data_IF_642435976562
#
_entry.id   IF_642435976562
#
_cell.length_a   1.000
_cell.length_b   1.000
_cell.length_c   1.000
_cell.angle_alpha   90.00
_cell.angle_beta   90.00
_cell.angle_gamma   90.00
#
_symmetry.space_group_name_H-M   'P 1'
#
loop_
_entity.id
_entity.type
_entity.pdbx_description
1 polymer ?
#
# COMPACT_ATOMS: atom_id res chain seq x y z
N UNK A 1 -16.84 4.13 20.04
CA UNK A 1 -16.26 4.55 21.40
C UNK A 1 -16.80 2.97 22.40
N UNK A 2 -15.37 3.00 22.84
CA UNK A 2 -15.68 1.83 23.99
C UNK A 2 -15.41 0.37 23.36
N UNK A 3 -13.65 0.14 22.97
CA UNK A 3 -13.13 -0.56 22.49
C UNK A 3 -12.24 -1.44 23.36
N UNK A 4 -12.51 -2.03 24.79
CA UNK A 4 -11.54 -2.35 25.40
C UNK A 4 -10.75 -2.92 24.88
N UNK A 5 -10.58 -4.30 24.02
CA UNK A 5 -9.71 -4.94 24.05
C UNK A 5 -8.64 -4.41 23.03
N UNK A 6 -9.10 -3.61 21.89
CA UNK A 6 -8.73 -2.99 20.78
C UNK A 6 -7.73 -1.82 21.61
N UNK A 7 -7.93 -1.56 22.49
CA UNK A 7 -7.36 -0.90 22.73
C UNK A 7 -6.19 -1.29 23.71
N UNK A 8 -6.38 -2.08 24.78
CA UNK A 8 -5.47 -3.40 25.02
C UNK A 8 -4.72 -3.65 24.32
N UNK A 9 -4.51 -4.30 23.18
CA UNK A 9 -4.03 -4.75 21.90
C UNK A 9 -2.85 -3.62 21.26
N UNK A 10 -3.27 -2.08 21.62
CA UNK A 10 -2.78 -1.31 21.03
C UNK A 10 -1.69 -0.71 21.76
N UNK A 11 -1.80 -0.94 23.11
CA UNK A 11 -0.95 -0.64 24.46
C UNK A 11 0.10 -2.13 24.40
N UNK A 12 1.34 -1.18 24.67
CA UNK A 12 2.58 -2.08 24.86
C UNK A 12 3.44 -1.15 25.94
N UNK A 13 3.61 -2.25 27.30
CA UNK A 13 4.60 -1.66 28.50
C UNK A 13 6.23 -2.50 27.94
N UNK A 14 6.59 -1.45 28.30
CA UNK A 14 8.14 -1.90 28.31
C UNK A 14 8.77 -2.57 29.73
N UNK A 15 9.83 -3.21 29.90
CA UNK A 15 10.24 -3.91 31.14
C UNK A 15 10.16 -2.57 32.21
N UNK A 16 10.81 -1.77 31.65
CA UNK A 16 10.93 -0.66 32.89
C UNK A 16 9.52 -0.01 33.33
N UNK A 17 8.75 -0.41 32.51
CA UNK A 17 7.08 -0.01 32.81
C UNK A 17 6.50 1.11 32.43
N UNK A 18 7.04 1.40 31.13
CA UNK A 18 6.48 2.93 30.50
C UNK A 18 5.66 2.49 29.06
N UNK A 19 4.51 2.74 29.16
CA UNK A 19 3.62 2.57 28.16
C UNK A 19 3.30 3.37 27.28
N UNK A 20 3.59 2.10 26.13
CA UNK A 20 3.75 3.17 24.66
C UNK A 20 2.39 2.34 23.82
N UNK A 21 2.53 3.48 22.79
CA UNK A 21 0.98 3.39 22.30
C UNK A 21 1.56 2.26 20.61
N UNK A 22 1.23 1.48 20.16
CA UNK A 22 1.32 0.65 18.47
C UNK A 22 0.53 1.61 17.81
N UNK A 23 0.81 2.54 16.48
CA UNK A 23 0.06 3.30 16.18
C UNK A 23 -0.04 2.21 14.67
N UNK A 24 0.54 1.16 14.36
CA UNK A 24 0.41 0.33 13.41
C UNK A 24 0.70 0.67 12.25
N UNK A 25 1.83 1.37 12.60
CA UNK A 25 2.72 2.55 11.65
C UNK A 25 4.29 1.94 11.12
N UNK A 26 4.87 1.91 10.31
CA UNK A 26 6.04 1.09 10.19
C UNK A 26 6.76 2.60 9.69
N UNK A 27 8.03 2.78 10.77
CA UNK A 27 9.47 3.87 10.69
C UNK A 27 10.72 3.49 10.50
N UNK A 28 11.49 4.14 10.34
CA UNK A 28 12.90 4.10 10.81
C UNK A 28 13.22 5.12 11.49
N UNK A 29 14.27 5.24 11.97
CA UNK A 29 15.23 6.28 13.07
C UNK A 29 16.55 6.57 11.93
N UNK A 30 16.51 7.54 11.49
CA UNK A 30 18.09 7.98 10.73
C UNK A 30 19.00 8.16 12.12
N UNK A 31 20.44 8.19 11.39
CA UNK A 31 21.56 8.53 12.44
C UNK A 31 21.92 9.92 13.13
N UNK A 32 20.76 10.90 12.56
CA UNK A 32 20.26 12.33 13.03
C UNK A 32 19.21 12.22 14.21
N UNK A 33 18.49 11.00 14.70
CA UNK A 33 17.58 10.63 15.66
C UNK A 33 16.14 11.00 15.15
N UNK A 34 15.83 11.09 13.70
CA UNK A 34 14.51 11.61 13.01
C UNK A 34 13.85 10.34 12.85
N UNK A 35 12.56 10.63 13.12
CA UNK A 35 11.77 9.19 12.62
C UNK A 35 11.00 9.57 11.44
N UNK A 36 10.76 8.76 10.69
CA UNK A 36 10.97 8.73 9.52
C UNK A 36 9.65 7.73 9.15
N UNK A 37 8.29 8.21 8.98
CA UNK A 37 7.50 7.21 8.62
C UNK A 37 7.07 6.67 7.28
N UNK A 38 7.43 5.04 7.12
CA UNK A 38 7.32 4.55 5.84
C UNK A 38 6.42 4.45 5.38
N UNK A 39 5.40 3.18 5.67
CA UNK A 39 4.09 3.04 5.50
C UNK A 39 3.36 2.34 6.91
N UNK A 40 2.09 2.08 6.86
CA UNK A 40 1.27 1.29 7.46
C UNK A 40 1.58 -0.37 7.78
N UNK A 41 1.77 -1.14 8.70
CA UNK A 41 2.20 -1.93 8.53
C UNK A 41 1.29 -3.38 7.95
N UNK A 42 0.06 -2.52 7.98
CA UNK A 42 -1.56 -3.19 7.56
C UNK A 42 -1.23 -3.09 5.54
N UNK A 43 -0.76 -2.24 5.18
CA UNK A 43 -0.63 -1.96 3.51
C UNK A 43 0.80 -2.70 3.49
N UNK A 44 1.14 -2.71 3.63
CA UNK A 44 2.41 -3.33 3.34
C UNK A 44 2.42 -4.49 2.42
N UNK A 45 3.24 -4.72 1.62
CA UNK A 45 2.95 -5.85 0.69
C UNK A 45 4.31 -6.87 0.98
N UNK A 46 4.01 -8.26 1.51
CA UNK A 46 4.81 -9.08 1.86
C UNK A 46 5.19 -9.99 0.04
N UNK A 47 5.76 -9.50 -0.68
CA UNK A 47 5.92 -10.33 -2.09
C UNK A 47 7.79 -11.21 -2.24
N UNK A 48 7.71 -12.26 -1.94
CA UNK A 48 8.43 -13.03 -2.38
C UNK A 48 9.95 -13.28 -1.26
N UNK A 49 8.99 -12.78 0.10
CA UNK A 49 10.14 -12.33 1.62
C UNK A 49 10.10 -10.96 1.35
N UNK A 50 10.19 -9.94 0.59
CA UNK A 50 10.30 -8.50 0.57
C UNK A 50 9.39 -7.84 0.87
N UNK A 51 9.65 -6.65 2.26
CA UNK A 51 8.78 -5.53 2.45
C UNK A 51 9.24 -4.70 1.40
N UNK A 52 7.65 -4.51 0.62
CA UNK A 52 7.33 -3.92 -0.09
C UNK A 52 6.30 -2.42 0.24
N UNK A 53 6.76 -1.26 -0.03
CA UNK A 53 5.95 -0.17 0.45
C UNK A 53 5.18 0.35 -0.18
N UNK A 54 4.02 0.08 -0.46
CA UNK A 54 2.91 0.40 -1.06
C UNK A 54 2.83 2.29 -1.80
N UNK A 55 3.02 3.10 -0.93
CA UNK A 55 3.98 3.99 -0.68
C UNK A 55 4.88 4.87 -1.82
N UNK A 56 5.46 3.90 -1.93
CA UNK A 56 6.94 4.47 -2.93
C UNK A 56 6.58 3.85 -4.12
N UNK A 57 5.77 2.80 -4.53
CA UNK A 57 4.97 2.30 -5.72
C UNK A 57 4.33 3.38 -6.34
N UNK A 58 3.54 4.27 -5.15
CA UNK A 58 2.32 4.88 -5.41
C UNK A 58 2.81 6.40 -6.16
N UNK A 59 4.22 6.61 -5.46
CA UNK A 59 4.82 8.03 -5.71
C UNK A 59 5.26 7.77 -7.18
N UNK A 60 5.73 6.57 -7.65
CA UNK A 60 6.14 6.27 -9.20
C UNK A 60 4.69 6.62 -9.82
N UNK A 61 3.99 5.35 -9.76
CA UNK A 61 2.32 5.71 -10.53
C UNK A 61 2.17 6.84 -10.53
N UNK A 62 1.90 7.31 -9.78
CA UNK A 62 1.97 9.38 -9.68
C UNK A 62 2.07 10.08 -10.17
N UNK A 63 3.43 9.87 -10.91
CA UNK A 63 4.61 10.56 -11.65
C UNK A 63 3.99 10.19 -12.69
N UNK A 64 3.28 9.52 -13.42
CA UNK A 64 2.86 9.34 -14.95
C UNK A 64 1.89 10.13 -15.52
N UNK A 65 2.53 11.01 -16.31
CA UNK A 65 1.76 12.31 -17.10
C UNK A 65 -0.29 11.90 -17.26
N UNK A 66 -0.63 10.29 -17.21
CA UNK A 66 -1.62 10.48 -17.67
C UNK A 66 -2.56 10.04 -16.72
N UNK A 67 -2.01 9.63 -14.93
CA UNK A 67 -2.21 9.13 -14.11
C UNK A 67 -2.70 10.21 -12.98
N UNK A 68 -3.80 10.31 -13.34
CA UNK A 68 -4.51 11.62 -11.63
C UNK A 68 -4.46 10.98 -10.46
N UNK A 69 -4.59 9.71 -10.46
CA UNK A 69 -5.17 9.21 -9.00
C UNK A 69 -4.73 7.38 -8.89
N UNK A 70 -3.62 7.01 -7.58
CA UNK A 70 -3.43 5.70 -7.66
C UNK A 70 -3.32 4.98 -6.37
N UNK A 71 -3.88 3.63 -5.94
CA UNK A 71 -3.55 3.13 -4.80
C UNK A 71 -3.06 1.83 -5.33
N UNK A 72 -1.82 1.54 -4.44
CA UNK A 72 -1.14 0.45 -4.63
C UNK A 72 -1.38 -0.57 -3.56
N UNK A 73 -2.19 -2.09 -3.66
CA UNK A 73 -2.67 -2.98 -3.30
C UNK A 73 -1.56 -4.70 -2.77
N UNK A 74 -1.41 -5.50 -2.20
CA UNK A 74 -0.94 -6.59 -2.39
C UNK A 74 -2.48 -7.28 -2.94
N UNK A 75 -2.23 -8.06 -3.70
CA UNK A 75 -3.14 -9.26 -4.21
C UNK A 75 -2.48 -10.68 -3.64
N UNK A 76 -3.31 -11.37 -3.84
CA UNK A 76 -2.36 -13.04 -3.81
C UNK A 76 -1.98 -13.16 -5.16
N UNK A 77 -0.74 -14.18 -4.72
CA UNK A 77 0.40 -14.37 -5.86
C UNK A 77 0.65 -15.93 -5.23
N UNK A 78 0.31 -16.72 -6.21
CA UNK A 78 0.54 -18.32 -5.99
C UNK A 78 2.37 -18.59 -5.96
N UNK A 79 3.06 -17.52 -6.87
CA UNK A 79 4.34 -17.73 -6.77
C UNK A 79 5.13 -17.13 -5.96
N UNK A 80 4.60 -15.70 -5.02
CA UNK A 80 5.24 -14.76 -4.55
C UNK A 80 4.56 -14.72 -2.89
N UNK A 81 3.31 -15.26 -2.72
CA UNK A 81 2.07 -14.95 -1.33
C UNK A 81 1.21 -14.05 -1.72
N UNK A 82 2.10 -13.02 -2.12
CA UNK A 82 1.49 -11.59 -2.20
C UNK A 82 2.31 -10.91 -3.81
N UNK A 83 1.62 -10.31 -4.69
CA UNK A 83 2.29 -9.03 -5.40
C UNK A 83 1.30 -7.88 -5.46
N UNK A 84 1.85 -6.65 -6.08
CA UNK A 84 1.53 -5.55 -6.43
C UNK A 84 1.27 -5.27 -6.73
N UNK A 85 -0.47 -4.88 -7.02
CA UNK A 85 -1.21 -4.30 -7.91
C UNK A 85 -1.32 -2.93 -8.13
N UNK A 86 -1.18 -1.61 -8.99
CA UNK A 86 -2.05 -0.57 -8.59
C UNK A 86 -3.55 -0.55 -9.45
N UNK A 87 -4.06 0.49 -8.80
CA UNK A 87 -5.16 0.64 -9.37
C UNK A 87 -5.47 2.08 -9.31
N UNK A 88 -5.25 2.85 -10.67
CA UNK A 88 -5.04 3.71 -11.55
C UNK A 88 -6.27 4.67 -11.57
N UNK A 89 -6.39 5.59 -11.62
CA UNK A 89 -7.49 6.71 -12.43
C UNK A 89 -6.56 7.62 -13.33
N UNK A 90 -7.12 7.60 -14.31
CA UNK A 90 -6.36 8.27 -15.91
C UNK A 90 -7.33 9.82 -15.53
N UNK A 91 -5.92 10.48 -16.46
CA UNK A 91 -6.57 11.82 -17.23
C UNK A 91 -7.77 11.39 -18.08
N UNK A 92 -8.96 12.47 -18.02
CA UNK A 92 -9.66 12.12 -19.27
C UNK A 92 -8.84 12.60 -20.69
N UNK A 93 -9.31 11.63 -21.64
CA UNK A 93 -8.62 11.85 -22.73
C UNK A 93 -7.41 11.32 -22.81
N UNK A 94 -6.69 10.44 -22.19
CA UNK A 94 -5.19 10.13 -22.09
C UNK A 94 -5.56 8.40 -23.05
N UNK A 95 -4.75 7.87 -24.03
CA UNK A 95 -4.68 6.65 -24.56
C UNK A 95 -4.02 5.78 -23.68
N UNK A 96 -3.27 5.65 -23.17
CA UNK A 96 -2.12 4.93 -22.51
C UNK A 96 -2.96 3.59 -21.86
N UNK A 97 -2.55 2.38 -22.07
CA UNK A 97 -3.39 1.07 -21.75
C UNK A 97 -2.95 1.08 -20.35
N UNK A 98 -3.52 -0.18 -19.58
CA UNK A 98 -3.04 -0.43 -18.31
C UNK A 98 -1.40 -1.32 -18.38
N UNK A 99 -0.81 -1.82 -19.67
CA UNK A 99 0.08 -2.60 -19.69
C UNK A 99 1.29 -1.41 -20.27
N UNK A 100 1.00 -0.40 -20.71
CA UNK A 100 2.04 0.73 -20.96
C UNK A 100 2.38 1.18 -19.71
N UNK A 101 1.07 2.13 -18.76
CA UNK A 101 1.71 2.56 -17.36
C UNK A 101 2.05 1.56 -16.24
N UNK A 102 1.68 0.26 -16.56
CA UNK A 102 2.77 -0.77 -15.99
C UNK A 102 4.30 -0.91 -16.37
N UNK A 103 4.45 -0.97 -17.23
CA UNK A 103 5.95 -0.90 -17.95
C UNK A 103 6.55 -0.12 -17.64
N UNK A 104 5.92 1.21 -17.54
CA UNK A 104 6.68 2.65 -17.61
C UNK A 104 6.93 2.69 -16.13
N UNK A 105 5.89 2.24 -15.19
CA UNK A 105 6.18 2.11 -13.75
C UNK A 105 7.26 1.55 -13.25
N UNK A 106 7.34 0.20 -14.24
CA UNK A 106 8.44 -0.81 -13.62
C UNK A 106 10.03 -0.39 -14.13
N UNK A 107 9.79 0.53 -15.39
CA UNK A 107 11.12 0.69 -15.48
C UNK A 107 11.99 1.80 -14.45
N UNK A 108 11.31 2.41 -13.90
CA UNK A 108 11.51 3.18 -12.33
C UNK A 108 11.57 2.76 -11.40
N UNK A 109 10.79 1.43 -11.40
CA UNK A 109 10.29 0.54 -9.60
C UNK A 109 12.09 -0.44 -9.68
N UNK A 110 12.67 -0.84 -8.29
CA UNK A 110 13.72 -1.80 -8.11
C UNK A 110 13.21 -2.91 -8.61
N UNK A 111 14.08 -4.18 -9.32
CA UNK A 111 13.93 -5.35 -9.53
C UNK A 111 12.44 -6.22 -8.25
N UNK A 112 12.95 -6.06 -7.11
CA UNK A 112 12.01 -6.67 -6.16
C UNK A 112 10.69 -5.65 -5.66
N UNK A 113 10.49 -4.25 -6.88
CA UNK A 113 9.23 -3.74 -6.27
C UNK A 113 8.43 -3.74 -7.48
N UNK A 114 8.57 -4.48 -8.27
CA UNK A 114 7.96 -4.46 -9.28
C UNK A 114 5.89 -4.80 -9.31
N UNK A 115 4.93 -3.82 -10.40
CA UNK A 115 3.99 -3.96 -10.45
C UNK A 115 3.48 -5.39 -10.98
N UNK A 116 2.30 -6.04 -10.66
CA UNK A 116 2.44 -7.32 -11.38
C UNK A 116 1.23 -6.63 -12.20
N UNK A 117 0.66 -5.97 -11.70
CA UNK A 117 -0.47 -5.56 -12.76
C UNK A 117 -1.27 -3.62 -12.55
N UNK A 118 -1.38 -2.88 -13.79
CA UNK A 118 -2.41 -2.21 -13.36
C UNK A 118 -3.58 -2.63 -13.90
N UNK A 119 -4.58 -1.94 -12.89
CA UNK A 119 -6.10 -1.83 -13.29
C UNK A 119 -6.63 -0.57 -13.23
N UNK A 120 -7.61 0.05 -14.49
CA UNK A 120 -8.05 1.09 -14.34
C UNK A 120 -9.15 1.42 -13.20
N UNK A 121 -9.39 2.51 -12.93
CA UNK A 121 -10.51 2.62 -11.96
C UNK A 121 -11.48 3.83 -12.68
N UNK A 122 -12.48 4.42 -12.62
CA UNK A 122 -13.10 5.40 -12.56
C UNK A 122 -12.88 6.54 -11.25
N UNK A 123 -12.94 5.91 -10.02
CA UNK A 123 -12.37 6.59 -8.54
C UNK A 123 -11.97 5.63 -7.32
N UNK A 124 -11.15 6.01 -6.65
CA UNK A 124 -10.54 5.34 -5.44
C UNK A 124 -11.64 5.60 -4.28
N UNK A 125 -11.87 5.08 -3.72
CA UNK A 125 -12.82 4.68 -2.45
C UNK A 125 -12.26 5.87 -1.26
N UNK A 126 -12.70 6.09 -0.56
CA UNK A 126 -12.07 7.25 0.25
C UNK A 126 -12.50 7.53 1.74
N UNK A 127 -12.09 7.61 2.75
CA UNK A 127 -12.64 8.25 3.91
C UNK A 127 -13.19 9.49 3.84
N UNK A 128 -14.10 9.79 5.23
CA UNK A 128 -14.48 11.35 5.44
C UNK A 128 -13.43 12.57 5.44
N UNK A 129 -12.06 11.81 5.26
CA UNK A 129 -10.73 12.84 5.55
C UNK A 129 -9.93 12.80 4.72
N UNK A 130 -10.67 11.66 3.24
CA UNK A 130 -9.91 11.97 1.58
C UNK A 130 -8.85 11.04 2.10
N UNK A 131 -8.57 9.79 2.77
CA UNK A 131 -7.54 8.97 2.54
C UNK A 131 -8.23 7.82 2.11
N UNK A 132 -7.38 7.20 1.25
CA UNK A 132 -8.03 6.07 0.13
C UNK A 132 -8.28 4.57 1.26
N UNK A 133 -9.45 4.21 1.05
CA UNK A 133 -9.88 2.70 1.69
C UNK A 133 -8.80 1.60 0.84
N UNK A 134 -7.44 1.46 0.88
CA UNK A 134 -7.31 0.09 0.62
C UNK A 134 -8.07 -0.87 0.84
N UNK A 135 -8.32 -1.51 2.03
CA UNK A 135 -9.11 -2.29 2.38
C UNK A 135 -10.24 -2.44 1.94
N UNK A 136 -11.25 -1.71 1.22
CA UNK A 136 -12.24 -1.88 0.44
C UNK A 136 -11.54 -2.83 -0.78
N UNK A 137 -10.54 -1.68 -1.52
CA UNK A 137 -10.37 -2.01 -2.87
C UNK A 137 -9.36 -3.60 -2.77
N UNK A 138 -8.73 -4.15 -1.76
CA UNK A 138 -7.80 -5.01 -1.13
C UNK A 138 -9.22 -6.63 -1.23
N UNK A 139 -9.74 -6.20 -0.62
CA UNK A 139 -10.55 -7.37 0.13
C UNK A 139 -11.30 -8.14 -1.37
N UNK A 140 -11.80 -7.86 -2.80
CA UNK A 140 -12.22 -8.95 -3.73
C UNK A 140 -11.42 -9.34 -4.05
N UNK A 141 -10.27 -9.41 -4.22
CA UNK A 141 -9.11 -10.23 -4.44
C UNK A 141 -8.26 -11.36 -3.52
N UNK A 142 -8.68 -11.39 -2.19
CA UNK A 142 -8.88 -11.83 -1.36
C UNK A 142 -9.86 -12.66 -0.99
N UNK A 143 -11.32 -12.74 -0.91
CA UNK A 143 -12.34 -13.69 -1.16
C UNK A 143 -12.43 -14.49 -2.14
N UNK A 144 -11.68 -13.85 -3.30
CA UNK A 144 -11.77 -14.68 -4.40
C UNK A 144 -10.58 -15.94 -4.87
N UNK A 145 -9.94 -15.70 -3.44
CA UNK A 145 -8.75 -16.61 -3.91
C UNK A 145 -8.72 -17.73 -2.89
N UNK A 146 -9.45 -17.43 -1.66
CA UNK A 146 -10.31 -18.64 -0.81
C UNK A 146 -11.15 -19.97 -1.41
N UNK A 147 -11.30 -19.69 -2.63
CA UNK A 147 -11.75 -20.69 -3.39
C UNK A 147 -11.03 -22.10 -3.70
#
# INVERSE_FOLDING_TARGET
VNRPEQTREMLWQSPDGLAFYRSGDMGRIDEDGFVHILDRRKDMIISGGFNIYAVDLEKVVLSHPAVTDAAVIGIPSSQWGETPLALVVKKSGCQETEEEIRDWANQHLGKTQRLSAVEFRQELPRSTIGKVLKRELRTPYWENSAG
#
